data_IF_810379537328
#
_entry.id   IF_810379537328
#
_cell.length_a   1.000
_cell.length_b   1.000
_cell.length_c   1.000
_cell.angle_alpha   90.00
_cell.angle_beta   90.00
_cell.angle_gamma   90.00
#
_symmetry.space_group_name_H-M   'P 1'
#
loop_
_entity.id
_entity.type
_entity.pdbx_description
1 polymer ?
#
# COMPACT_ATOMS: atom_id res chain seq x y z
N UNK A 1 2.96 16.83 13.90
CA UNK A 1 2.20 15.03 13.60
C UNK A 1 1.28 15.40 12.38
N UNK A 2 1.62 14.47 11.02
CA UNK A 2 0.45 14.37 9.72
C UNK A 2 -0.95 14.49 10.83
N UNK A 3 -1.55 16.04 9.35
CA UNK A 3 -2.94 16.18 9.12
C UNK A 3 -3.98 14.75 8.52
N UNK A 4 -5.13 14.86 8.64
CA UNK A 4 -5.98 13.38 8.11
C UNK A 4 -5.66 13.92 6.86
N UNK A 5 -5.76 14.58 5.82
CA UNK A 5 -5.69 15.01 4.53
C UNK A 5 -4.35 14.61 4.38
N UNK A 6 -3.55 14.30 5.09
CA UNK A 6 -1.92 14.44 4.12
C UNK A 6 -1.82 12.33 4.35
N UNK A 7 -2.61 12.17 5.98
CA UNK A 7 -2.90 10.31 6.00
C UNK A 7 -3.73 9.76 5.06
N UNK A 8 -4.19 10.37 4.66
CA UNK A 8 -5.24 10.15 3.32
C UNK A 8 -4.84 10.12 2.07
N UNK A 9 -4.18 11.36 1.78
CA UNK A 9 -3.34 10.90 1.00
C UNK A 9 -2.21 10.45 0.53
N UNK A 10 -1.27 9.67 1.54
CA UNK A 10 -0.12 9.01 1.72
C UNK A 10 -0.96 7.39 1.59
N UNK A 11 -2.15 7.30 2.21
CA UNK A 11 -2.87 5.87 1.96
C UNK A 11 -3.27 5.64 0.50
N UNK A 12 -3.79 6.62 -0.43
CA UNK A 12 -3.92 6.54 -1.67
C UNK A 12 -2.75 6.47 -2.77
N UNK A 13 -1.50 6.97 -2.29
CA UNK A 13 -0.26 6.62 -2.48
C UNK A 13 0.17 5.39 -2.32
N UNK A 14 -0.11 4.70 -1.24
CA UNK A 14 0.23 3.21 -1.19
C UNK A 14 -0.41 2.34 -1.75
N UNK A 15 -1.86 2.36 -2.19
CA UNK A 15 -2.47 1.73 -2.96
C UNK A 15 -2.66 1.75 -4.42
N UNK A 16 -1.70 3.13 -4.96
CA UNK A 16 -1.75 3.05 -6.24
C UNK A 16 -0.01 1.97 -6.67
N UNK A 17 0.58 2.27 -5.61
CA UNK A 17 2.18 1.01 -6.12
C UNK A 17 1.68 0.06 -5.36
N UNK A 18 0.73 -0.29 -4.75
CA UNK A 18 0.57 -1.97 -4.30
C UNK A 18 -0.36 -2.28 -5.86
N UNK A 19 -1.20 -1.37 -6.48
CA UNK A 19 -1.65 -2.13 -7.78
C UNK A 19 -0.90 -1.97 -9.04
N UNK A 20 0.16 -1.15 -9.15
CA UNK A 20 1.15 -1.08 -9.78
C UNK A 20 2.25 -2.37 -10.23
N UNK A 21 2.93 -2.74 -8.80
CA UNK A 21 3.43 -3.88 -8.86
C UNK A 21 2.74 -5.43 -8.55
N UNK A 22 1.18 -5.05 -8.36
CA UNK A 22 0.71 -6.96 -9.20
C UNK A 22 0.70 -6.90 -10.46
N UNK A 23 0.50 -5.80 -11.00
CA UNK A 23 -0.16 -5.64 -12.77
C UNK A 23 0.97 -5.54 -13.22
N UNK A 24 3.13 -5.21 -12.38
CA UNK A 24 4.21 -5.73 -13.20
C UNK A 24 4.33 -7.08 -12.89
N UNK A 25 3.92 -7.86 -11.52
CA UNK A 25 4.33 -9.34 -11.27
C UNK A 25 3.40 -10.31 -12.04
N UNK A 26 2.00 -9.50 -12.62
CA UNK A 26 1.63 -10.81 -13.30
C UNK A 26 1.98 -10.82 -14.95
N UNK A 27 2.55 -9.67 -15.45
CA UNK A 27 3.00 -9.63 -16.05
C UNK A 27 4.83 -10.27 -16.82
N UNK A 28 5.22 -10.37 -15.38
CA UNK A 28 6.69 -10.85 -15.31
C UNK A 28 6.40 -12.67 -14.96
N UNK A 29 5.35 -13.11 -14.53
CA UNK A 29 5.22 -14.39 -13.67
C UNK A 29 6.02 -15.24 -14.62
N UNK A 30 5.80 -15.58 -16.07
CA UNK A 30 6.07 -16.43 -17.04
C UNK A 30 7.21 -16.34 -17.40
N UNK A 31 8.06 -14.83 -17.44
CA UNK A 31 9.23 -14.08 -17.88
C UNK A 31 10.72 -14.13 -17.07
N UNK A 32 10.10 -13.95 -16.04
CA UNK A 32 11.34 -13.84 -14.55
C UNK A 32 10.31 -13.67 -13.38
N UNK A 33 10.22 -15.15 -12.62
CA UNK A 33 9.28 -15.59 -11.38
C UNK A 33 10.33 -15.19 -10.60
N UNK A 34 11.41 -15.27 -10.54
CA UNK A 34 11.88 -14.70 -9.27
C UNK A 34 11.84 -12.80 -9.12
N UNK A 35 12.02 -12.23 -10.01
CA UNK A 35 11.41 -10.95 -9.87
C UNK A 35 10.28 -10.39 -9.73
N UNK A 36 8.97 -11.35 -10.22
CA UNK A 36 7.68 -11.67 -10.05
C UNK A 36 7.95 -11.71 -8.22
N UNK A 37 8.33 -12.67 -7.80
CA UNK A 37 8.09 -13.15 -6.40
C UNK A 37 8.51 -11.76 -5.51
N UNK A 38 10.06 -10.66 -6.01
CA UNK A 38 10.28 -9.90 -5.20
C UNK A 38 9.04 -8.46 -5.20
N UNK A 39 8.03 -8.55 -6.34
CA UNK A 39 7.58 -7.46 -6.71
C UNK A 39 6.16 -7.40 -5.89
N UNK A 40 5.85 -8.79 -5.38
CA UNK A 40 5.02 -9.40 -4.35
C UNK A 40 5.57 -9.30 -3.02
N UNK A 41 6.70 -9.39 -2.71
CA UNK A 41 6.68 -9.33 -1.24
C UNK A 41 6.84 -7.62 -1.06
N UNK A 42 7.19 -6.57 -2.11
CA UNK A 42 7.25 -5.77 -1.88
C UNK A 42 5.57 -4.97 -1.60
N UNK A 43 5.22 -5.52 -2.58
CA UNK A 43 3.50 -4.94 -2.90
C UNK A 43 3.04 -5.66 -1.25
N UNK A 44 3.33 -6.56 -0.43
CA UNK A 44 2.69 -7.08 0.88
C UNK A 44 3.56 -6.26 2.28
N UNK A 45 4.16 -5.63 2.20
CA UNK A 45 5.42 -4.79 2.69
C UNK A 45 4.41 -3.61 2.88
N UNK A 46 4.05 -2.88 1.96
CA UNK A 46 3.50 -1.17 1.67
C UNK A 46 2.11 -1.80 1.84
N UNK A 47 0.87 -3.58 1.89
CA UNK A 47 -0.32 -3.37 2.35
C UNK A 47 -0.01 -3.15 4.03
N UNK A 48 1.12 -4.03 4.45
CA UNK A 48 0.91 -3.90 6.19
C UNK A 48 1.30 -2.08 6.18
N UNK A 49 1.71 -1.72 5.80
CA UNK A 49 1.76 -0.20 6.15
C UNK A 49 0.74 0.24 5.77
N UNK A 50 -0.30 -0.05 4.95
CA UNK A 50 -1.49 0.96 4.14
C UNK A 50 -2.52 0.15 5.11
N UNK A 51 -2.75 -0.96 5.60
CA UNK A 51 -3.41 -1.01 6.97
C UNK A 51 -3.75 -0.45 8.12
N UNK A 52 -1.92 -0.15 8.53
CA UNK A 52 -1.26 0.80 9.90
C UNK A 52 -1.62 1.94 10.01
N UNK A 53 -1.97 2.23 8.49
CA UNK A 53 -1.87 3.96 8.56
C UNK A 53 -3.71 4.18 7.93
N UNK A 54 -4.22 2.95 7.71
CA UNK A 54 -5.45 2.85 7.67
C UNK A 54 -6.67 2.75 9.17
N UNK A 55 -5.67 2.69 9.97
CA UNK A 55 -5.87 2.22 11.21
C UNK A 55 -5.96 3.60 12.14
N UNK A 56 -4.88 3.97 12.04
CA UNK A 56 -4.55 5.58 12.70
C UNK A 56 -5.59 6.53 12.14
N UNK A 57 -5.61 6.63 10.84
CA UNK A 57 -6.99 7.13 10.47
C UNK A 57 -7.81 7.28 11.11
N UNK A 58 -8.61 6.04 11.10
CA UNK A 58 -10.03 5.56 11.70
C UNK A 58 -9.97 5.77 13.14
N UNK A 59 -8.88 6.19 14.00
CA UNK A 59 -8.88 5.88 15.25
C UNK A 59 -9.18 7.35 15.02
N UNK A 60 -7.95 8.53 14.65
CA UNK A 60 -8.10 9.83 14.55
C UNK A 60 -9.33 10.17 13.74
N UNK A 61 -9.64 9.92 13.28
CA UNK A 61 -11.61 10.19 12.43
C UNK A 61 -12.50 10.06 13.64
N UNK A 62 -12.08 9.16 14.61
CA UNK A 62 -12.79 8.62 15.69
C UNK A 62 -13.08 10.31 16.69
N UNK A 63 -11.73 10.44 17.06
CA UNK A 63 -11.24 11.53 17.96
C UNK A 63 -11.86 13.12 17.86
N UNK A 64 -12.34 13.04 16.44
CA UNK A 64 -12.74 14.21 15.79
C UNK A 64 -14.03 14.45 16.30
N UNK A 65 -14.61 13.70 16.22
CA UNK A 65 -16.51 13.66 16.70
C UNK A 65 -17.08 13.41 18.14
#
# INVERSE_FOLDING_TARGET
MPTLAQMNGSLHIHQFYIDKLKAKQEQLSDIDPEFAMLLDNVAQVLKEHAVDLAEDIAERECDEW
#
